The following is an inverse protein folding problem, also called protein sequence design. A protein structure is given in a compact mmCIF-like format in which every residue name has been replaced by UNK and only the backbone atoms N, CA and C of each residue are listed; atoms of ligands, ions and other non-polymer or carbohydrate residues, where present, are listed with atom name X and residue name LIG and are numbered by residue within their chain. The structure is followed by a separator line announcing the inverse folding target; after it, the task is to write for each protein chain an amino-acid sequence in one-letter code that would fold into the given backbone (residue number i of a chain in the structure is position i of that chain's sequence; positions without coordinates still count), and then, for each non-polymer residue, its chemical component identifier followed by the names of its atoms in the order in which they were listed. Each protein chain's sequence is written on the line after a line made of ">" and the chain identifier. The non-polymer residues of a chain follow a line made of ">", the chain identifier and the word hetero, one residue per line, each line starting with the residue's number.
data_IF_733929292541
#
_entry.id   IF_733929292541
#
_cell.length_a   1.000
_cell.length_b   1.000
_cell.length_c   1.000
_cell.angle_alpha   90.00
_cell.angle_beta   90.00
_cell.angle_gamma   90.00
#
_symmetry.space_group_name_H-M   'P 1'
#
loop_
_entity.id
_entity.type
_entity.pdbx_description
1 polymer ?
#
# COMPACT_ATOMS: atom_id res chain seq x y z
N UNK A 1 18.85 -3.98 14.89
CA UNK A 1 18.16 -3.33 16.29
C UNK A 1 19.35 -4.61 16.99
N UNK A 2 20.52 -4.26 17.99
CA UNK A 2 20.78 -5.71 18.33
C UNK A 2 21.59 -6.34 17.80
N UNK A 3 22.11 -6.67 16.89
CA UNK A 3 22.85 -7.67 16.12
C UNK A 3 21.80 -9.29 15.34
N UNK A 4 20.69 -8.50 15.76
CA UNK A 4 19.25 -9.46 15.62
C UNK A 4 19.12 -9.30 14.14
N UNK A 5 19.60 -10.36 13.19
CA UNK A 5 19.08 -10.26 11.47
C UNK A 5 17.51 -10.62 11.83
N UNK A 6 16.88 -9.59 11.05
CA UNK A 6 15.39 -9.71 11.01
C UNK A 6 15.21 -10.59 9.67
N UNK A 7 15.97 -10.31 8.54
CA UNK A 7 15.61 -10.81 7.47
C UNK A 7 16.75 -11.77 7.17
N UNK A 8 17.20 -13.53 6.43
CA UNK A 8 17.72 -14.16 6.25
C UNK A 8 17.91 -14.50 5.44
N UNK A 9 18.87 -14.06 4.16
CA UNK A 9 18.65 -14.36 2.92
C UNK A 9 17.31 -14.41 2.07
N UNK A 10 16.57 -13.85 2.00
CA UNK A 10 15.69 -13.61 1.49
C UNK A 10 15.54 -13.67 -0.29
N UNK A 11 15.37 -14.61 -0.78
CA UNK A 11 14.98 -14.67 -2.14
C UNK A 11 13.83 -14.65 -3.02
N UNK A 12 13.46 -14.06 -3.44
CA UNK A 12 11.45 -13.57 -3.75
C UNK A 12 11.34 -12.56 -5.34
N UNK A 13 11.25 -13.04 -6.24
CA UNK A 13 11.15 -12.77 -7.24
C UNK A 13 9.31 -12.26 -7.56
N UNK A 14 9.02 -11.29 -7.82
CA UNK A 14 7.66 -10.69 -8.71
C UNK A 14 7.49 -10.00 -9.79
N UNK A 15 7.11 -11.10 -10.93
CA UNK A 15 6.60 -10.26 -11.65
C UNK A 15 5.55 -8.99 -12.01
N UNK A 16 5.86 -8.58 -13.43
CA UNK A 16 4.74 -7.41 -13.33
C UNK A 16 3.38 -8.14 -13.65
N UNK A 17 2.44 -7.59 -13.14
CA UNK A 17 0.80 -8.19 -13.06
C UNK A 17 0.32 -9.31 -11.94
N UNK A 18 1.43 -9.76 -11.18
CA UNK A 18 1.50 -10.46 -10.34
C UNK A 18 0.62 -10.19 -8.51
N UNK A 19 -0.38 -10.63 -8.09
CA UNK A 19 -0.55 -10.86 -6.96
C UNK A 19 -0.23 -11.76 -5.84
N UNK A 20 0.48 -11.12 -4.84
CA UNK A 20 0.79 -11.71 -3.97
C UNK A 20 0.62 -11.14 -2.70
N UNK A 21 0.17 -12.70 -1.93
CA UNK A 21 0.10 -12.54 -0.37
C UNK A 21 0.97 -12.78 -0.03
N UNK A 22 1.85 -11.62 0.78
CA UNK A 22 2.92 -11.89 2.14
C UNK A 22 2.87 -12.28 3.29
N UNK A 23 2.63 -13.97 3.49
CA UNK A 23 2.23 -14.10 4.96
C UNK A 23 2.93 -14.29 5.67
N UNK A 24 2.77 -14.79 7.07
CA UNK A 24 3.92 -15.10 8.27
C UNK A 24 3.35 -14.45 9.61
N UNK A 25 3.84 -14.90 10.43
CA UNK A 25 3.22 -14.66 11.94
C UNK A 25 4.04 -13.58 12.24
N UNK A 26 3.33 -12.32 13.74
CA UNK A 26 4.13 -11.66 14.31
C UNK A 26 5.28 -11.74 14.37
N UNK A 27 6.44 -10.43 13.87
CA UNK A 27 7.84 -11.10 14.07
C UNK A 27 8.49 -11.59 12.84
N UNK A 28 7.41 -11.82 11.77
CA UNK A 28 8.00 -12.85 10.64
C UNK A 28 9.29 -12.14 10.23
N UNK A 29 8.76 -10.64 9.85
CA UNK A 29 9.85 -9.90 9.29
C UNK A 29 9.44 -9.12 8.07
N UNK A 30 7.62 -9.48 8.01
CA UNK A 30 6.87 -9.42 6.78
C UNK A 30 7.04 -7.54 6.78
N UNK A 31 6.58 -6.24 7.41
CA UNK A 31 6.99 -5.20 7.57
C UNK A 31 8.47 -4.72 7.25
N UNK A 32 9.16 -5.05 8.40
CA UNK A 32 10.58 -5.23 7.68
C UNK A 32 10.99 -5.55 6.07
N UNK A 33 10.45 -6.77 5.14
CA UNK A 33 10.71 -6.36 3.89
C UNK A 33 10.06 -5.60 3.03
N UNK A 34 8.76 -5.01 3.19
CA UNK A 34 8.35 -3.97 2.52
C UNK A 34 8.66 -2.83 2.71
N UNK A 35 9.49 -2.61 4.01
CA UNK A 35 10.18 -1.78 4.13
C UNK A 35 11.21 -1.32 3.53
N UNK A 36 12.25 -2.29 2.82
CA UNK A 36 13.12 -2.70 2.38
C UNK A 36 12.84 -2.45 0.44
N UNK A 37 11.38 -2.90 0.47
CA UNK A 37 11.25 -2.72 -1.13
C UNK A 37 10.46 -0.57 -0.89
N UNK A 38 9.75 -0.60 -0.26
CA UNK A 38 10.00 0.70 -0.38
C UNK A 38 10.59 1.86 -0.20
N UNK A 39 11.52 1.75 0.61
CA UNK A 39 12.28 2.51 0.34
C UNK A 39 12.88 3.41 1.55
N UNK A 40 12.52 3.07 3.17
CA UNK A 40 12.89 4.21 4.00
C UNK A 40 13.71 3.26 5.00
N UNK A 41 14.61 2.18 4.36
CA UNK A 41 15.40 1.59 5.19
C UNK A 41 16.59 1.39 4.79
N UNK A 42 17.56 2.45 5.68
CA UNK A 42 19.16 2.24 4.64
C UNK A 42 19.77 1.11 4.54
N UNK A 43 19.44 0.45 5.67
CA UNK A 43 20.09 -1.25 5.10
C UNK A 43 19.81 -1.54 3.44
N UNK A 44 18.75 -1.25 3.09
CA UNK A 44 18.20 -1.77 2.32
C UNK A 44 19.48 -1.45 0.60
N UNK A 45 19.82 -0.47 0.71
CA UNK A 45 20.96 -0.01 -0.42
C UNK A 45 22.63 -1.23 -0.03
N UNK A 46 22.20 -2.55 1.26
CA UNK A 46 23.42 -3.46 1.35
C UNK A 46 22.97 -4.32 0.44
N UNK A 47 21.84 -4.24 0.05
CA UNK A 47 21.16 -5.85 -0.24
C UNK A 47 20.70 -5.43 -1.30
N UNK A 48 20.88 -7.11 -2.54
CA UNK A 48 20.72 -6.50 -4.05
C UNK A 48 19.08 -6.93 -4.37
N UNK A 49 18.66 -5.90 -4.37
CA UNK A 49 17.14 -5.53 -4.41
C UNK A 49 17.02 -4.83 -5.96
N UNK A 50 16.32 -5.27 -6.81
CA UNK A 50 16.64 -4.83 -8.02
C UNK A 50 14.35 -4.37 -7.89
N UNK A 51 13.88 -3.19 -8.47
CA UNK A 51 12.99 -2.53 -8.43
C UNK A 51 12.58 -2.24 -9.90
N UNK A 52 11.51 -1.96 -10.96
CA UNK A 52 11.51 -1.85 -11.99
C UNK A 52 12.41 -2.48 -13.23
N UNK A 53 13.35 -3.37 -12.80
CA UNK A 53 14.64 -4.02 -13.41
C UNK A 53 15.82 -2.87 -12.89
N UNK A 54 16.25 -2.07 -12.43
CA UNK A 54 16.81 -1.59 -11.99
C UNK A 54 17.35 -1.95 -10.57
N UNK A 55 18.42 -1.97 -10.28
CA UNK A 55 18.98 -2.34 -8.91
C UNK A 55 19.16 -1.05 -8.26
N UNK A 56 18.47 -1.18 -6.50
CA UNK A 56 17.53 0.01 -5.51
C UNK A 56 19.33 0.23 -5.63
N UNK A 57 19.65 1.55 -5.38
CA UNK A 57 20.63 2.44 -5.26
C UNK A 57 21.71 2.89 -6.24
N UNK A 58 21.21 2.18 -7.48
CA UNK A 58 22.47 2.50 -9.18
C UNK A 58 21.90 3.86 -9.70
N UNK A 59 21.48 4.98 -8.55
CA UNK A 59 21.26 6.39 -9.07
C UNK A 59 19.88 7.19 -9.03
N UNK A 60 18.60 6.08 -9.00
CA UNK A 60 17.64 6.05 -8.72
C UNK A 60 17.57 6.78 -7.25
N UNK A 61 16.77 8.03 -7.26
CA UNK A 61 16.53 8.66 -5.86
C UNK A 61 15.32 8.07 -5.15
N UNK A 62 14.70 7.98 -4.20
CA UNK A 62 13.80 7.40 -3.02
C UNK A 62 12.53 7.89 -3.25
N UNK A 63 12.60 9.16 -4.38
CA UNK A 63 11.17 9.67 -5.10
C UNK A 63 10.82 9.08 -6.37
N UNK A 64 11.90 8.38 -6.76
CA UNK A 64 11.71 8.02 -8.12
C UNK A 64 10.66 6.23 -7.98
N UNK A 65 11.18 5.84 -7.46
CA UNK A 65 10.25 4.53 -6.36
C UNK A 65 9.07 5.30 -5.38
N UNK A 66 9.07 5.73 -4.60
CA UNK A 66 7.77 6.41 -4.49
C UNK A 66 6.69 6.82 -5.07
N UNK A 67 7.15 7.56 -5.89
CA UNK A 67 6.20 7.80 -7.10
C UNK A 67 5.45 6.50 -8.10
N UNK A 68 6.48 5.48 -7.96
CA UNK A 68 6.29 4.19 -8.84
C UNK A 68 5.35 3.15 -7.59
N UNK A 69 5.49 3.67 -6.60
CA UNK A 69 4.62 2.57 -5.68
C UNK A 69 3.31 3.18 -4.78
N UNK A 70 2.41 2.47 -4.74
CA UNK A 70 1.46 3.02 -3.37
C UNK A 70 1.40 2.31 -2.40
N UNK A 71 1.67 2.89 -1.18
CA UNK A 71 1.82 1.95 -0.22
C UNK A 71 0.88 2.58 0.90
N UNK A 72 0.63 1.24 1.77
CA UNK A 72 -0.61 1.49 2.79
C UNK A 72 -0.43 0.94 3.81
N UNK A 73 -0.08 1.54 5.12
CA UNK A 73 0.38 0.41 6.54
C UNK A 73 -0.65 1.48 7.34
N UNK A 74 -0.67 0.97 8.55
CA UNK A 74 -1.40 0.80 9.49
C UNK A 74 -1.38 2.17 9.99
N UNK A 75 0.25 2.83 10.53
CA UNK A 75 0.68 3.61 10.91
C UNK A 75 0.37 5.18 9.74
N UNK A 76 -0.08 4.81 8.72
CA UNK A 76 0.22 6.12 7.72
C UNK A 76 -0.63 7.39 8.35
N UNK A 77 -1.94 6.93 8.85
CA UNK A 77 -3.03 7.80 9.07
C UNK A 77 -1.78 9.03 10.23
N UNK A 78 -0.82 8.47 10.62
CA UNK A 78 -0.68 9.75 12.25
C UNK A 78 0.56 10.27 11.43
N UNK A 79 0.71 10.80 10.27
CA UNK A 79 1.83 11.38 9.27
C UNK A 79 0.87 12.39 8.28
N UNK A 80 -0.64 11.99 8.35
CA UNK A 80 -1.12 13.39 7.87
C UNK A 80 -1.53 14.59 8.41
N UNK A 81 -1.34 15.83 7.76
CA UNK A 81 -1.40 16.88 8.58
C UNK A 81 -3.24 17.42 9.43
N UNK A 82 -3.29 17.82 10.31
CA UNK A 82 -4.40 17.85 10.57
C UNK A 82 -5.50 18.92 9.77
N UNK A 83 -6.89 19.18 9.49
CA UNK A 83 -6.71 20.38 9.19
C UNK A 83 -7.81 19.78 7.06
N UNK A 84 -7.00 18.65 6.72
CA UNK A 84 -7.45 18.53 5.67
C UNK A 84 -8.50 17.85 5.48
N UNK A 85 -8.91 18.15 4.38
CA UNK A 85 -10.65 17.90 3.94
C UNK A 85 -9.98 16.32 3.39
N UNK A 86 -11.49 15.32 3.52
CA UNK A 86 -11.04 13.87 2.63
C UNK A 86 -10.61 14.16 1.07
N UNK A 87 -11.02 14.86 0.62
CA UNK A 87 -10.80 15.04 -0.77
C UNK A 87 -9.54 15.77 -0.95
N UNK A 88 -9.13 16.20 -0.08
CA UNK A 88 -7.71 16.80 -0.29
C UNK A 88 -6.57 15.83 0.23
N UNK A 89 -6.63 14.92 1.22
CA UNK A 89 -5.96 13.76 1.86
C UNK A 89 -6.07 12.56 0.32
N UNK A 90 -6.92 12.63 -0.37
CA UNK A 90 -6.97 11.47 -1.69
C UNK A 90 -5.99 12.38 -2.29
N UNK A 91 -6.51 13.87 -2.75
CA UNK A 91 -5.95 14.52 -3.98
C UNK A 91 -4.07 14.38 -3.39
N UNK A 92 -3.58 14.18 -2.17
CA UNK A 92 -2.03 13.94 -1.76
C UNK A 92 -1.63 12.85 -2.56
N UNK A 93 -2.72 11.58 -2.67
CA UNK A 93 -1.65 10.82 -3.76
C UNK A 93 -1.58 10.60 -5.06
N UNK A 94 -1.89 11.68 -5.75
CA UNK A 94 -1.23 12.36 -7.19
C UNK A 94 0.37 12.55 -7.23
N UNK A 95 0.57 13.19 -5.44
CA UNK A 95 2.37 13.70 -5.29
C UNK A 95 2.93 12.48 -3.92
N UNK A 96 4.17 12.58 -4.02
CA UNK A 96 4.47 11.89 -3.22
C UNK A 96 4.88 12.11 -1.79
N UNK A 97 3.74 13.51 -1.17
CA UNK A 97 3.65 13.69 0.01
C UNK A 97 2.83 13.41 0.92
N UNK A 98 2.93 13.35 1.61
CA UNK A 98 2.13 12.42 3.09
C UNK A 98 0.74 13.18 3.44
N UNK A 99 0.73 15.01 2.75
CA UNK A 99 -0.12 15.72 2.75
C UNK A 99 -0.12 16.60 1.46
N UNK A 100 -1.80 17.13 1.44
CA UNK A 100 -1.40 18.01 0.16
C UNK A 100 -1.03 19.34 -0.09
N UNK A 101 0.47 19.68 -0.27
CA UNK A 101 0.79 20.85 -0.12
C UNK A 101 1.00 21.19 -1.52
N UNK A 102 0.63 20.73 -2.70
CA UNK A 102 0.60 21.46 -4.05
C UNK A 102 -1.09 21.48 -4.05
N UNK A 103 -1.25 22.65 -5.26
CA UNK A 103 -2.67 23.05 -5.62
C UNK A 103 -3.54 22.13 -6.74
N UNK A 104 -4.19 20.93 -6.34
CA UNK A 104 -4.99 19.89 -7.00
C UNK A 104 -5.41 20.44 -8.42
N UNK A 105 -5.20 20.01 -9.67
CA UNK A 105 -5.93 20.42 -10.61
C UNK A 105 -7.51 19.93 -10.42
N UNK A 106 -8.31 20.94 -11.30
CA UNK A 106 -9.61 20.35 -11.29
C UNK A 106 -10.01 19.08 -11.72
N UNK A 107 -9.58 18.61 -12.66
CA UNK A 107 -9.77 17.02 -13.18
C UNK A 107 -9.72 16.11 -11.54
N UNK A 108 -8.08 16.37 -10.85
CA UNK A 108 -7.69 15.35 -10.24
C UNK A 108 -8.64 15.64 -8.86
N UNK A 109 -9.09 16.94 -8.45
CA UNK A 109 -10.87 17.08 -7.66
C UNK A 109 -11.48 16.22 -8.23
N UNK A 110 -12.10 16.32 -9.09
CA UNK A 110 -13.45 15.57 -9.50
C UNK A 110 -13.16 13.86 -10.00
N UNK A 111 -11.83 13.64 -10.12
CA UNK A 111 -11.49 11.91 -10.14
C UNK A 111 -11.34 11.62 -8.80
N UNK A 112 -10.83 12.36 -7.54
CA UNK A 112 -11.01 11.67 -6.29
C UNK A 112 -12.38 11.99 -5.51
N UNK A 113 -13.44 12.28 -6.18
CA UNK A 113 -14.68 12.86 -5.48
C UNK A 113 -15.46 11.25 -5.96
N UNK A 114 -14.98 11.02 -7.62
CA UNK A 114 -15.29 9.63 -7.97
C UNK A 114 -15.05 8.49 -7.39
N UNK A 115 -13.58 8.56 -7.27
CA UNK A 115 -13.43 7.45 -6.57
C UNK A 115 -14.16 7.36 -5.23
N UNK A 116 -14.01 8.35 -4.10
CA UNK A 116 -14.94 8.02 -3.00
C UNK A 116 -16.22 7.53 -3.21
N UNK A 117 -17.18 8.11 -4.23
CA UNK A 117 -18.36 7.23 -4.90
C UNK A 117 -18.16 5.75 -4.91
N UNK A 118 -17.35 5.05 -5.53
CA UNK A 118 -16.88 3.82 -5.52
C UNK A 118 -16.88 3.14 -4.48
N UNK A 119 -16.71 3.79 -3.19
CA UNK A 119 -16.89 2.88 -1.67
C UNK A 119 -17.39 3.36 -0.56
N UNK A 120 -18.76 4.20 -1.59
CA UNK A 120 -19.88 5.31 -0.72
C UNK A 120 -19.63 6.75 -0.06
N UNK A 121 -18.01 6.68 0.01
CA UNK A 121 -18.04 8.10 1.02
C UNK A 121 -17.96 9.06 0.12
N UNK A 122 -18.98 9.04 -0.93
CA UNK A 122 -18.80 10.73 -1.53
C UNK A 122 -19.22 11.45 -0.65
N UNK A 123 -20.02 11.33 -0.01
CA UNK A 123 -20.77 12.54 1.06
C UNK A 123 -19.79 13.51 1.73
N UNK A 124 -18.83 12.22 2.03
CA UNK A 124 -18.07 12.78 3.08
C UNK A 124 -16.85 13.69 2.63
N UNK A 125 -16.53 13.96 1.14
CA UNK A 125 -15.30 14.66 0.70
C UNK A 125 -14.85 15.58 0.98
N UNK A 126 -15.84 16.57 1.53
CA UNK A 126 -15.21 18.06 2.07
C UNK A 126 -15.44 18.19 3.65
N UNK A 127 -15.46 16.88 3.74
CA UNK A 127 -15.63 16.81 5.70
C UNK A 127 -13.63 16.87 5.92
N UNK A 128 -13.66 17.58 7.49
CA UNK A 128 -12.35 17.14 7.93
C UNK A 128 -11.87 15.58 7.84
N UNK A 129 -10.58 14.72 7.15
CA UNK A 129 -9.98 13.64 7.42
C UNK A 129 -10.25 12.76 8.79
N UNK A 130 -9.85 13.96 9.70
CA UNK A 130 -9.96 13.36 10.86
C UNK A 130 -10.95 13.48 11.81
N UNK A 131 -12.34 13.66 11.21
CA UNK A 131 -13.43 13.52 12.24
C UNK A 131 -13.98 12.07 11.81
N UNK A 132 -13.71 11.65 10.84
CA UNK A 132 -14.12 9.99 10.09
C UNK A 132 -13.99 9.57 11.46
N UNK A 133 -14.71 8.27 10.87
CA UNK A 133 -14.12 6.93 11.81
C UNK A 133 -13.35 6.57 11.64
N UNK A 134 -12.34 5.70 11.96
CA UNK A 134 -10.87 4.52 12.06
C UNK A 134 -10.97 4.03 10.73
N UNK A 135 -12.37 3.13 10.46
CA UNK A 135 -12.81 2.54 9.24
C UNK A 135 -12.53 3.36 7.81
N UNK A 136 -13.32 4.10 7.93
CA UNK A 136 -13.43 5.24 6.73
C UNK A 136 -11.95 5.77 6.10
N UNK A 137 -11.50 6.66 7.44
CA UNK A 137 -10.03 7.19 7.06
C UNK A 137 -9.22 5.88 6.67
N UNK A 138 -9.35 4.29 6.74
CA UNK A 138 -8.24 3.37 6.63
C UNK A 138 -8.70 3.12 4.62
N UNK A 139 -10.01 3.01 4.83
CA UNK A 139 -10.63 3.44 3.07
C UNK A 139 -10.04 3.88 2.28
N UNK A 140 -10.17 5.76 2.84
CA UNK A 140 -9.49 6.84 2.67
C UNK A 140 -8.16 6.57 2.26
N UNK A 141 -7.59 5.90 2.77
CA UNK A 141 -5.81 5.55 2.86
C UNK A 141 -5.55 4.99 1.69
N UNK A 142 -6.55 3.33 1.31
CA UNK A 142 -6.01 2.59 0.57
C UNK A 142 -6.39 3.36 -1.19
N UNK A 143 -7.92 4.09 -1.30
CA UNK A 143 -7.60 4.72 -2.34
C UNK A 143 -6.77 5.78 -2.23
N UNK A 144 -6.22 6.33 -1.53
CA UNK A 144 -5.10 7.31 -2.02
C UNK A 144 -4.24 6.62 -2.55
N UNK A 145 -3.41 5.29 -1.67
CA UNK A 145 -2.40 4.58 -2.85
C UNK A 145 -2.58 3.91 -4.39
N UNK A 146 -4.01 4.03 -4.71
CA UNK A 146 -4.59 3.57 -5.66
C UNK A 146 -4.64 4.65 -6.73
N UNK A 147 -4.58 5.74 -6.09
CA UNK A 147 -5.46 6.70 -7.63
C UNK A 147 -4.67 7.82 -8.38
N UNK A 148 -3.20 7.33 -8.04
CA UNK A 148 -1.48 7.62 -8.98
C UNK A 148 -1.75 6.61 -10.19
N UNK A 149 -2.93 5.47 -10.24
CA UNK A 149 -2.52 3.85 -10.57
C UNK A 149 -0.93 3.79 -10.89
N UNK A 150 -0.41 3.21 -9.49
CA UNK A 150 0.75 2.94 -9.43
C UNK A 150 0.91 1.80 -10.44
N UNK A 151 2.64 1.17 -10.68
CA UNK A 151 2.81 -0.04 -11.21
C UNK A 151 2.79 -1.48 -10.21
N UNK A 152 3.10 -0.76 -8.89
CA UNK A 152 2.92 -1.82 -8.00
C UNK A 152 2.32 -0.87 -6.71
N UNK A 153 1.58 -1.64 -5.96
CA UNK A 153 0.32 -1.69 -4.79
C UNK A 153 1.15 -2.66 -3.62
N UNK A 154 0.98 -1.39 -2.40
CA UNK A 154 1.63 -1.98 -1.44
C UNK A 154 0.70 -2.34 -0.27
N UNK A 155 -0.03 -3.32 0.19
CA UNK A 155 -1.01 -3.09 1.17
C UNK A 155 -0.55 -3.80 2.44
N UNK A 156 0.31 -3.05 3.70
CA UNK A 156 0.10 -3.87 4.88
C UNK A 156 -1.00 -3.86 5.70
N UNK A 157 -1.59 -4.99 5.86
CA UNK A 157 -3.13 -5.06 6.82
C UNK A 157 -3.64 -3.80 6.43
N UNK A 158 -4.37 -3.71 4.95
CA UNK A 158 -5.24 -2.68 4.66
C UNK A 158 -6.37 -2.40 5.37
N UNK A 159 -6.91 -3.92 5.73
CA UNK A 159 -8.56 -3.96 6.24
C UNK A 159 -8.41 -4.10 7.78
N UNK A 160 -7.42 -3.95 8.30
CA UNK A 160 -7.37 -3.88 9.96
C UNK A 160 -8.11 -2.24 10.65
N UNK A 161 -9.01 -2.92 11.48
CA UNK A 161 -10.29 -2.13 11.89
C UNK A 161 -11.74 -1.97 11.25
N UNK A 162 -11.53 -2.18 10.16
CA UNK A 162 -12.79 -2.49 9.33
C UNK A 162 -13.92 -3.26 9.37
N UNK A 163 -14.93 -3.25 9.24
CA UNK A 163 -16.47 -3.71 9.52
C UNK A 163 -16.31 -5.14 8.52
N UNK A 164 -17.31 -6.04 8.48
CA UNK A 164 -17.39 -6.99 7.13
C UNK A 164 -17.32 -6.15 6.43
N UNK A 165 -18.93 -5.47 6.31
CA UNK A 165 -19.62 -4.67 4.76
C UNK A 165 -18.31 -3.89 4.25
N UNK A 166 -17.59 -3.15 5.15
CA UNK A 166 -16.51 -2.16 4.47
C UNK A 166 -15.17 -3.33 3.60
N UNK A 167 -15.13 -4.62 4.27
CA UNK A 167 -14.05 -5.53 4.31
C UNK A 167 -14.60 -5.79 2.66
N UNK A 168 -15.83 -6.33 2.60
CA UNK A 168 -16.71 -6.77 1.36
C UNK A 168 -16.08 -5.36 0.06
N UNK A 169 -16.31 -4.29 0.46
CA UNK A 169 -16.69 -3.23 -0.65
C UNK A 169 -15.15 -3.52 -0.65
N UNK A 170 -13.75 -3.19 -0.13
CA UNK A 170 -12.63 -2.73 -0.53
C UNK A 170 -11.91 -4.17 -1.06
N UNK A 171 -12.38 -4.98 -0.92
CA UNK A 171 -12.20 -6.52 -1.22
C UNK A 171 -12.38 -6.60 -3.05
N UNK A 172 -13.82 -5.93 -3.77
CA UNK A 172 -14.50 -5.84 -4.56
C UNK A 172 -13.52 -4.92 -5.40
N UNK A 173 -13.31 -3.83 -4.83
CA UNK A 173 -12.99 -3.06 -5.32
C UNK A 173 -11.21 -3.36 -5.72
N UNK A 174 -10.19 -4.16 -4.82
CA UNK A 174 -9.16 -4.60 -5.07
C UNK A 174 -9.40 -5.57 -6.29
N UNK A 175 -10.36 -6.80 -6.57
CA UNK A 175 -10.32 -7.51 -7.81
C UNK A 175 -10.56 -6.71 -8.91
N UNK A 176 -11.40 -5.68 -8.85
CA UNK A 176 -12.10 -5.40 -10.02
C UNK A 176 -10.79 -4.70 -10.99
N UNK A 177 -9.74 -3.62 -9.45
CA UNK A 177 -8.61 -3.16 -10.25
C UNK A 177 -7.37 -4.08 -11.04
N UNK A 178 -7.25 -5.67 -10.48
CA UNK A 178 -6.66 -6.63 -10.14
C UNK A 178 -7.04 -7.36 -11.68
N UNK A 179 -7.83 -7.34 -12.06
CA UNK A 179 -9.20 -8.09 -13.45
C UNK A 179 -8.52 -7.22 -14.68
N UNK A 180 -8.63 -5.97 -13.81
CA UNK A 180 -8.50 -5.06 -15.50
C UNK A 180 -7.61 -3.98 -15.35
N UNK A 181 -6.26 -4.29 -14.56
CA UNK A 181 -5.22 -3.32 -14.73
C UNK A 181 -3.78 -4.94 -14.62
N UNK A 182 -3.00 -4.55 -15.54
CA UNK A 182 -1.61 -4.63 -14.87
C UNK A 182 -0.37 -4.41 -14.02
N UNK A 183 -1.69 -4.14 -12.88
CA UNK A 183 -0.41 -3.32 -12.00
C UNK A 183 -0.17 -5.20 -10.43
N UNK A 184 0.68 -4.82 -10.05
CA UNK A 184 1.52 -5.52 -9.44
C UNK A 184 0.85 -5.62 -7.99
N UNK A 185 0.65 -6.27 -6.70
CA UNK A 185 0.26 -5.98 -6.05
C UNK A 185 0.66 -7.16 -4.53
N UNK A 186 1.06 -6.76 -3.66
CA UNK A 186 1.42 -7.81 -2.20
C UNK A 186 0.23 -7.10 -1.70
N UNK A 187 -0.01 -7.99 -0.89
CA UNK A 187 -1.07 -7.97 0.00
C UNK A 187 -0.72 -8.72 1.47
N UNK A 188 -0.73 -7.99 2.31
CA UNK A 188 -0.39 -8.83 3.85
C UNK A 188 -1.57 -8.45 4.49
N UNK A 189 -2.06 -10.35 5.10
CA UNK A 189 -3.08 -10.00 6.34
C UNK A 189 -2.74 -11.13 6.98
N UNK A 190 -2.96 -10.88 8.44
CA UNK A 190 -3.51 -11.89 9.33
C UNK A 190 -4.40 -12.98 8.94
N UNK A 191 -5.24 -12.52 8.30
CA UNK A 191 -6.57 -13.08 8.56
C UNK A 191 -7.03 -13.89 6.72
N UNK A 192 -6.66 -15.28 6.32
CA UNK A 192 -7.27 -15.35 5.03
C UNK A 192 -8.51 -15.30 4.05
N UNK A 193 -9.40 -14.93 4.80
CA UNK A 193 -10.39 -14.43 4.94
C UNK A 193 -10.90 -13.05 4.44
N UNK A 194 -10.00 -12.25 4.67
CA UNK A 194 -9.86 -10.70 3.95
C UNK A 194 -8.97 -10.44 2.76
N UNK A 195 -8.31 -11.84 2.43
CA UNK A 195 -7.54 -11.72 1.20
C UNK A 195 -8.40 -11.89 -0.05
N UNK A 196 -8.37 -10.81 -1.01
CA UNK A 196 -9.36 -10.59 -1.81
C UNK A 196 -8.86 -11.78 -2.68
N UNK A 197 -9.81 -12.50 -3.63
CA UNK A 197 -9.76 -13.49 -5.05
C UNK A 197 -8.73 -13.47 -5.60
N UNK A 198 -8.41 -12.23 -6.62
CA UNK A 198 -7.21 -12.18 -7.28
C UNK A 198 -5.75 -12.23 -6.81
N UNK A 199 -5.50 -12.94 -5.62
CA UNK A 199 -4.29 -12.50 -5.04
C UNK A 199 -4.42 -13.98 -5.10
N UNK A 200 -3.07 -14.76 -5.97
CA UNK A 200 -3.14 -16.23 -6.24
C UNK A 200 -1.65 -16.87 -6.13
N UNK A 201 -1.23 -15.83 -5.56
CA UNK A 201 0.63 -16.39 -5.51
C UNK A 201 0.76 -16.01 -3.74
N UNK A 202 1.55 -16.86 -3.13
CA UNK A 202 1.93 -16.94 -1.45
C UNK A 202 3.35 -16.50 -1.48
N UNK A 203 4.05 -16.08 -0.40
CA UNK A 203 5.22 -16.37 -0.16
C UNK A 203 5.17 -16.09 1.43
N UNK A 204 5.25 -17.19 2.36
CA UNK A 204 5.03 -17.48 3.91
C UNK A 204 6.61 -17.04 3.99
N UNK A 205 6.56 -16.19 5.02
CA UNK A 205 7.80 -16.14 5.81
C UNK A 205 7.44 -16.48 7.67
N UNK A 206 8.89 -17.02 8.01
CA UNK A 206 9.02 -17.57 9.27
C UNK A 206 10.33 -17.12 9.75
N UNK A 207 10.47 -16.34 10.92
CA UNK A 207 11.77 -15.93 11.44
C UNK A 207 13.04 -15.14 10.42
N UNK A 208 11.96 -14.07 9.30
CA UNK A 208 13.16 -13.65 8.59
C UNK A 208 13.18 -14.82 7.26
N UNK A 209 13.13 -15.60 7.58
CA UNK A 209 13.23 -16.61 5.93
C UNK A 209 11.90 -17.06 5.42
N UNK A 210 12.29 -17.72 4.37
CA UNK A 210 10.87 -17.97 3.11
C UNK A 210 11.06 -19.70 3.50
N UNK A 211 10.10 -20.00 4.10
CA UNK A 211 9.45 -21.26 4.26
C UNK A 211 8.61 -21.39 2.59
N UNK A 212 7.93 -20.57 2.31
CA UNK A 212 7.21 -21.66 0.71
C UNK A 212 7.02 -20.17 0.07
N UNK A 213 6.88 -20.42 -1.36
CA UNK A 213 6.76 -19.90 -2.30
C UNK A 213 6.19 -20.48 -3.61
N UNK A 214 4.75 -19.78 -3.90
CA UNK A 214 4.16 -20.47 -4.75
C UNK A 214 3.47 -19.27 -5.60
#
# INVERSE_FOLDING_TARGET
>A
YNNTKILDRINWRVMAGEKWVLAGGNGSGKTSLLNMIFGDNPRAYKCRIRLFGRQKGSGESIWDIKNRVGFVSPEMHQYLPAGQSVNDVLCSGFYTSEGLYNKPTSYQRILSKKWLQLILLGHLSDLPFNVLASSHQRMVLVLRALIKNPPLLIFDEPFQGLDPENIAVMKNLLNSIAEHTNCTMIFVSHFDDEVPASFNRLLTLNKGKVVSSE
#
